data_IF_800114303474
#
_entry.id   IF_800114303474
#
_cell.length_a   1.000
_cell.length_b   1.000
_cell.length_c   1.000
_cell.angle_alpha   90.00
_cell.angle_beta   90.00
_cell.angle_gamma   90.00
#
_symmetry.space_group_name_H-M   'P 1'
#
loop_
_entity.id
_entity.type
_entity.pdbx_description
1 polymer ?
#
# COMPACT_ATOMS: atom_id res chain seq x y z
N UNK A 1 -3.15 9.85 -11.41
CA UNK A 1 -1.67 10.09 -10.72
C UNK A 1 -1.58 11.24 -10.04
N UNK A 2 -0.92 10.85 -9.00
CA UNK A 2 -0.72 11.96 -8.18
C UNK A 2 0.74 12.63 -8.15
N UNK A 3 1.22 12.38 -8.80
CA UNK A 3 3.23 12.55 -8.94
C UNK A 3 3.46 12.77 -7.20
N UNK A 4 2.91 12.40 -6.15
CA UNK A 4 3.88 11.26 -5.18
C UNK A 4 4.67 10.52 -5.08
N UNK A 5 5.77 10.63 -4.83
CA UNK A 5 7.03 9.48 -4.90
C UNK A 5 6.62 8.21 -3.50
N UNK A 6 6.11 7.26 -4.27
CA UNK A 6 5.36 6.00 -4.22
C UNK A 6 6.43 5.05 -4.70
N UNK A 7 7.08 4.04 -3.86
CA UNK A 7 7.54 2.91 -4.03
C UNK A 7 7.36 1.76 -3.55
N UNK A 8 7.18 1.32 -4.03
CA UNK A 8 6.94 -0.31 -3.96
C UNK A 8 7.97 -1.48 -3.37
N UNK A 9 8.29 -2.04 -2.12
CA UNK A 9 9.13 -2.64 -1.60
C UNK A 9 8.24 -3.89 -1.25
N UNK A 10 9.20 -5.51 -1.16
CA UNK A 10 8.89 -6.69 -0.91
C UNK A 10 9.19 -6.45 0.65
N UNK A 11 8.33 -6.82 1.33
CA UNK A 11 8.16 -6.74 2.58
C UNK A 11 8.77 -7.06 3.78
N UNK A 12 9.68 -8.24 3.23
CA UNK A 12 10.89 -9.42 3.38
C UNK A 12 12.14 -8.23 3.42
N UNK A 13 12.69 -7.54 2.36
CA UNK A 13 13.15 -6.56 2.01
C UNK A 13 14.06 -5.25 2.79
N UNK A 14 12.48 -5.10 3.81
CA UNK A 14 12.46 -3.88 4.26
C UNK A 14 13.57 -3.30 4.99
N UNK A 15 14.53 -4.37 6.13
CA UNK A 15 15.61 -4.23 6.41
C UNK A 15 16.65 -4.13 5.86
N UNK A 16 16.92 -4.32 4.43
CA UNK A 16 18.20 -4.15 3.56
C UNK A 16 18.52 -2.57 3.16
N UNK A 17 17.87 -1.74 3.81
CA UNK A 17 17.86 -0.10 3.65
C UNK A 17 16.65 0.64 3.97
N UNK A 18 15.93 0.07 3.06
CA UNK A 18 14.39 0.86 2.67
C UNK A 18 13.83 1.24 4.09
N UNK A 19 14.19 0.91 5.20
CA UNK A 19 13.70 1.22 6.85
C UNK A 19 14.29 2.31 7.58
N UNK A 20 15.37 2.66 6.99
CA UNK A 20 16.34 3.94 6.71
C UNK A 20 15.43 5.54 6.58
N UNK A 21 14.83 4.91 5.15
CA UNK A 21 13.82 5.95 5.06
C UNK A 21 13.08 6.56 5.56
N UNK A 22 12.14 5.61 7.15
CA UNK A 22 11.32 5.99 7.58
C UNK A 22 11.81 6.63 8.40
N UNK A 23 10.43 7.86 8.78
CA UNK A 23 10.27 8.61 9.78
C UNK A 23 9.00 8.75 10.12
N UNK A 24 8.48 9.57 11.17
CA UNK A 24 7.21 10.24 11.46
C UNK A 24 6.48 11.07 10.37
N UNK A 25 5.56 10.58 9.96
CA UNK A 25 4.49 11.19 9.21
C UNK A 25 4.51 10.50 7.52
N UNK A 26 5.99 9.48 7.31
CA UNK A 26 5.74 9.36 6.13
C UNK A 26 4.72 7.98 6.10
N UNK A 27 3.60 7.88 5.11
CA UNK A 27 2.77 6.97 5.19
C UNK A 27 3.21 5.59 4.37
N UNK A 28 2.85 4.79 5.10
CA UNK A 28 3.17 2.88 4.75
C UNK A 28 2.22 2.30 4.31
N UNK A 29 2.00 1.83 2.87
CA UNK A 29 0.96 1.18 2.80
C UNK A 29 1.33 -0.45 2.98
N UNK A 30 0.48 -0.85 4.09
CA UNK A 30 0.78 -2.53 3.94
C UNK A 30 -0.24 -3.35 3.73
N UNK A 31 0.18 -4.42 2.21
CA UNK A 31 -0.71 -5.26 1.99
C UNK A 31 -0.66 -6.33 2.69
N UNK A 32 -2.06 -6.94 3.62
CA UNK A 32 -1.69 -8.07 4.25
C UNK A 32 -2.64 -8.81 3.80
N UNK A 33 -2.96 -8.85 2.20
CA UNK A 33 -4.29 -9.81 1.70
C UNK A 33 -4.23 -11.23 1.83
N UNK A 34 -2.89 -11.84 2.00
CA UNK A 34 -2.67 -13.38 1.78
C UNK A 34 -2.64 -14.20 3.26
N UNK A 35 -3.48 -14.91 3.11
CA UNK A 35 -3.47 -16.13 4.57
C UNK A 35 -2.17 -16.27 5.31
N UNK A 36 -1.53 -16.97 4.44
CA UNK A 36 -0.38 -17.48 4.90
C UNK A 36 1.02 -16.87 4.69
N UNK A 37 0.56 -15.53 4.53
CA UNK A 37 2.12 -14.65 4.72
C UNK A 37 1.94 -13.52 5.59
N UNK A 38 -0.03 -13.55 6.86
CA UNK A 38 -0.49 -12.54 7.74
C UNK A 38 0.74 -12.44 8.63
N UNK A 39 1.20 -13.51 9.15
CA UNK A 39 2.23 -13.34 10.49
C UNK A 39 3.58 -12.87 9.91
N UNK A 40 3.83 -13.13 8.99
CA UNK A 40 5.35 -12.23 8.36
C UNK A 40 4.98 -11.02 8.16
N UNK A 41 3.75 -10.68 7.35
CA UNK A 41 3.49 -9.27 7.34
C UNK A 41 3.28 -8.37 8.08
N UNK A 42 2.65 -9.16 9.61
CA UNK A 42 2.24 -8.55 10.35
C UNK A 42 3.61 -7.79 11.30
N UNK A 43 4.93 -9.01 11.36
CA UNK A 43 6.32 -8.75 11.77
C UNK A 43 6.92 -7.28 11.00
N UNK A 44 6.76 -7.27 9.87
CA UNK A 44 7.57 -6.58 8.97
C UNK A 44 6.05 -4.96 9.46
N UNK A 45 5.54 -4.72 9.42
CA UNK A 45 4.48 -3.94 9.84
C UNK A 45 4.90 -3.33 11.22
N UNK A 46 5.23 -4.38 12.11
CA UNK A 46 5.62 -3.87 13.76
C UNK A 46 7.30 -3.10 13.69
N UNK A 47 7.76 -3.46 12.70
CA UNK A 47 9.57 -2.63 12.67
C UNK A 47 8.85 -1.23 12.01
N UNK A 48 7.88 -0.97 10.80
CA UNK A 48 7.86 0.12 10.41
C UNK A 48 7.44 0.97 11.40
N UNK A 49 6.51 0.55 11.95
CA UNK A 49 5.78 1.32 13.61
C UNK A 49 6.81 1.39 14.34
N UNK A 50 8.08 0.89 14.11
CA UNK A 50 9.14 1.15 15.39
C UNK A 50 9.82 2.54 15.12
N UNK A 51 9.99 2.84 13.63
CA UNK A 51 10.35 4.07 12.91
C UNK A 51 9.68 4.89 12.97
N UNK A 52 8.55 5.00 13.58
CA UNK A 52 7.05 5.85 14.10
C UNK A 52 6.54 6.61 12.48
N UNK A 53 6.84 5.67 11.74
CA UNK A 53 6.37 5.70 10.21
C UNK A 53 4.51 5.25 10.67
N UNK A 54 3.32 6.05 9.71
CA UNK A 54 2.00 5.73 9.99
C UNK A 54 2.05 4.50 8.58
N UNK A 55 1.66 3.32 9.47
CA UNK A 55 1.04 2.17 8.73
C UNK A 55 -0.34 1.96 8.78
N UNK A 56 -0.74 1.83 6.78
CA UNK A 56 -1.74 2.33 6.35
C UNK A 56 -2.45 0.66 6.36
N UNK A 57 -2.95 -0.44 6.92
CA UNK A 57 -3.11 -2.03 6.90
C UNK A 57 -4.23 -2.08 5.98
N UNK A 58 -4.16 -2.94 5.25
CA UNK A 58 -4.83 -3.68 3.70
C UNK A 58 -5.00 -5.33 4.23
N UNK A 59 -6.24 -5.69 4.72
CA UNK A 59 -6.23 -7.15 5.14
C UNK A 59 -7.57 -7.76 4.80
N UNK A 60 -8.24 -8.89 4.48
CA UNK A 60 -9.14 -9.55 4.37
C UNK A 60 -10.35 -9.29 5.59
N UNK A 61 -11.22 -9.10 5.24
CA UNK A 61 -12.09 -9.38 6.62
C UNK A 61 -11.61 -10.68 7.66
N UNK A 62 -12.00 -10.17 8.62
CA UNK A 62 -11.76 -10.98 10.11
C UNK A 62 -10.25 -10.99 10.13
N UNK A 63 -9.47 -10.35 9.66
CA UNK A 63 -8.09 -10.06 9.77
C UNK A 63 -7.89 -9.24 11.06
N UNK A 64 -8.42 -9.57 12.12
CA UNK A 64 -8.44 -8.36 13.23
C UNK A 64 -6.89 -8.17 13.99
N UNK A 65 -6.14 -9.17 13.26
CA UNK A 65 -5.05 -8.68 14.06
C UNK A 65 -4.07 -7.35 13.73
N UNK A 66 -4.76 -6.88 12.45
CA UNK A 66 -3.87 -5.51 11.95
C UNK A 66 -3.67 -4.56 12.84
N UNK A 67 -5.46 -4.56 13.25
CA UNK A 67 -5.61 -3.39 13.76
C UNK A 67 -4.63 -2.70 15.21
N UNK A 68 -4.26 -4.24 15.60
CA UNK A 68 -3.13 -3.92 16.80
C UNK A 68 -1.30 -3.10 16.66
N UNK A 69 -1.74 -3.53 15.44
CA UNK A 69 -0.05 -3.09 14.48
C UNK A 69 -0.67 -1.98 13.54
N UNK A 70 -1.43 -1.36 12.44
CA UNK A 70 -1.43 -0.15 12.20
C UNK A 70 -2.37 0.62 12.74
N UNK A 71 -1.92 1.78 12.05
CA UNK A 71 -2.77 3.15 12.86
C UNK A 71 -3.72 3.24 12.21
N UNK A 72 -4.29 2.77 10.79
CA UNK A 72 -5.48 2.51 9.58
C UNK A 72 -5.54 1.28 9.62
N UNK A 73 -6.58 0.39 9.37
CA UNK A 73 -7.00 -0.23 8.18
C UNK A 73 -8.28 -0.32 7.48
N UNK A 74 -8.34 -0.89 6.55
CA UNK A 74 -8.73 -1.44 5.44
C UNK A 74 -9.39 -2.63 4.78
N UNK A 75 -10.15 -2.91 5.04
CA UNK A 75 -10.84 -4.34 4.85
C UNK A 75 -11.14 -4.48 3.24
N UNK A 76 -10.63 -5.74 2.37
CA UNK A 76 -11.44 -6.07 1.65
C UNK A 76 -12.21 -7.47 1.53
N UNK A 77 -13.28 -7.45 1.02
CA UNK A 77 -14.28 -8.54 1.28
C UNK A 77 -13.53 -10.21 1.68
N UNK A 78 -13.75 -11.07 2.24
CA UNK A 78 -13.60 -12.47 2.13
C UNK A 78 -13.42 -12.90 0.88
N UNK A 79 -12.53 -13.26 0.13
CA UNK A 79 -12.14 -14.11 -1.09
C UNK A 79 -11.27 -15.16 -1.56
N UNK A 80 -11.04 -16.18 -2.08
CA UNK A 80 -10.25 -16.75 -2.35
C UNK A 80 -9.18 -16.36 -2.68
N UNK A 81 -7.74 -16.79 -1.79
CA UNK A 81 -6.64 -15.99 -1.75
C UNK A 81 -5.83 -15.90 -3.26
N UNK A 82 -6.40 -16.31 -4.42
CA UNK A 82 -5.89 -16.61 -6.06
C UNK A 82 -6.38 -15.12 -6.63
N UNK A 83 -7.51 -14.90 -5.70
CA UNK A 83 -8.49 -13.17 -6.34
C UNK A 83 -8.05 -12.59 -5.56
N UNK A 84 -7.71 -12.43 -4.03
CA UNK A 84 -7.30 -11.27 -3.00
C UNK A 84 -6.52 -10.38 -3.75
N UNK A 85 -5.59 -11.02 -4.17
CA UNK A 85 -4.16 -10.15 -4.79
C UNK A 85 -5.30 -8.34 -5.97
N UNK A 86 -6.34 -9.13 -6.49
CA UNK A 86 -6.78 -8.20 -8.06
C UNK A 86 -8.05 -7.21 -6.78
N UNK A 87 -8.70 -8.08 -6.27
CA UNK A 87 -9.48 -7.38 -5.35
C UNK A 87 -8.51 -5.95 -4.56
N UNK A 88 -7.52 -6.52 -4.12
CA UNK A 88 -6.87 -5.26 -3.07
C UNK A 88 -6.42 -4.36 -4.07
N UNK A 89 -6.59 -4.43 -5.77
CA UNK A 89 -5.76 -3.27 -6.30
C UNK A 89 -6.76 -2.37 -6.68
N UNK A 90 -8.03 -2.27 -6.49
CA UNK A 90 -9.75 -1.75 -6.14
C UNK A 90 -9.34 -0.20 -5.58
N UNK A 91 -9.60 -0.48 -4.40
CA UNK A 91 -8.84 0.35 -3.03
C UNK A 91 -7.95 0.88 -3.52
N UNK A 92 -6.93 0.79 -3.85
CA UNK A 92 -5.65 1.25 -4.28
C UNK A 92 -5.32 2.06 -5.26
N UNK A 93 -6.49 2.23 -6.74
CA UNK A 93 -6.66 2.68 -7.32
C UNK A 93 -7.73 3.75 -7.54
N UNK A 94 -8.51 3.74 -5.80
CA UNK A 94 -9.19 4.81 -5.82
C UNK A 94 -7.99 5.93 -4.55
N UNK A 95 -7.41 5.45 -4.13
CA UNK A 95 -6.36 5.72 -3.32
C UNK A 95 -5.62 7.04 -4.40
N UNK A 96 -4.88 6.34 -5.14
CA UNK A 96 -4.58 6.71 -6.42
C UNK A 96 -5.15 8.18 -6.88
N UNK A 97 -6.57 7.95 -7.38
CA UNK A 97 -7.40 8.71 -8.02
C UNK A 97 -7.84 10.02 -6.69
N UNK A 98 -8.33 9.64 -5.94
CA UNK A 98 -8.45 10.58 -4.47
C UNK A 98 -7.50 11.58 -4.60
N UNK A 99 -6.07 11.07 -4.48
CA UNK A 99 -4.93 11.54 -4.06
C UNK A 99 -4.09 12.88 -5.13
N UNK A 100 -4.93 12.38 -6.41
CA UNK A 100 -4.76 12.51 -7.72
C UNK A 100 -5.95 14.44 -7.22
N UNK A 101 -6.70 13.88 -7.47
CA UNK A 101 -8.07 14.63 -7.20
C UNK A 101 -7.60 15.84 -6.38
N UNK A 102 -7.21 15.54 -4.78
CA UNK A 102 -6.80 16.75 -3.96
C UNK A 102 -5.79 17.41 -4.34
N UNK A 103 -4.84 17.32 -5.21
CA UNK A 103 -3.99 17.91 -5.56
C UNK A 103 -4.09 18.86 -6.30
N UNK A 104 -5.14 18.21 -7.75
CA UNK A 104 -5.44 19.31 -8.92
C UNK A 104 -4.64 18.85 -10.06
N UNK A 105 -4.73 17.39 -9.99
CA UNK A 105 -3.82 17.12 -11.27
C UNK A 105 -4.56 16.59 -12.07
N UNK A 106 -4.43 16.46 -13.60
CA UNK A 106 -4.88 16.08 -14.57
C UNK A 106 -5.13 14.41 -14.59
N UNK A 107 -6.09 13.93 -13.85
CA UNK A 107 -5.91 12.51 -13.86
C UNK A 107 -6.01 11.39 -15.29
N UNK A 108 -7.00 12.24 -15.97
CA UNK A 108 -6.88 11.40 -17.64
C UNK A 108 -6.05 11.59 -18.08
N UNK A 109 -5.15 12.82 -18.26
CA UNK A 109 -3.77 13.12 -18.59
C UNK A 109 -2.62 13.53 -18.32
N UNK A 110 -2.02 12.84 -17.46
CA UNK A 110 -1.04 12.85 -16.62
C UNK A 110 0.14 13.66 -17.63
N UNK A 111 0.74 14.62 -17.05
CA UNK A 111 2.22 14.96 -17.69
C UNK A 111 3.30 14.21 -17.82
N UNK A 112 3.84 14.22 -18.99
CA UNK A 112 4.71 13.05 -19.16
C UNK A 112 4.38 11.76 -19.67
N UNK A 113 2.97 11.35 -19.82
CA UNK A 113 2.88 9.89 -19.94
C UNK A 113 1.82 9.95 -21.20
N UNK A 114 1.82 8.62 -22.15
CA UNK A 114 1.31 8.74 -23.10
C UNK A 114 -0.14 7.18 -22.89
N UNK A 115 -1.00 6.98 -23.23
CA UNK A 115 -1.87 5.74 -23.24
C UNK A 115 -0.95 4.61 -23.52
N UNK A 116 -0.17 4.51 -24.74
CA UNK A 116 0.65 3.64 -25.53
C UNK A 116 1.86 4.56 -25.49
N UNK A 117 2.95 3.57 -25.98
CA UNK A 117 4.09 3.74 -26.38
C UNK A 117 4.30 3.27 -27.25
N UNK A 118 4.44 4.06 -28.61
CA UNK A 118 4.20 3.38 -29.94
C UNK A 118 5.49 3.48 -30.96
N UNK A 119 6.35 4.26 -30.23
CA UNK A 119 7.25 4.57 -31.17
C UNK A 119 8.98 4.35 -29.91
N UNK A 120 9.59 4.07 -30.55
CA UNK A 120 11.11 3.32 -29.81
C UNK A 120 11.72 4.79 -29.91
#
# INVERSE_FOLDING_TARGET
ISYIHAEAYAAGELKHGPLSLLEEGVPVICLATQEYLLDKMISNIKEVKAREATAIGFGIEGTEELKNVCDEVFYIPKVNDIYASVITVIPLQLIAYYMAKERGCDIDQPRNLAKSVTVE
#
